data_IF_264828151474
#
_entry.id   IF_264828151474
#
_cell.length_a   1.000
_cell.length_b   1.000
_cell.length_c   1.000
_cell.angle_alpha   90.00
_cell.angle_beta   90.00
_cell.angle_gamma   90.00
#
_symmetry.space_group_name_H-M   'P 1'
#
loop_
_entity.id
_entity.type
_entity.pdbx_description
1 polymer ?
#
# COMPACT_ATOMS: atom_id res chain seq x y z
N UNK A 1 20.13 0.90 16.26
CA UNK A 1 20.26 1.44 14.83
C UNK A 1 21.15 1.02 14.30
N UNK A 2 20.52 -0.19 13.33
CA UNK A 2 20.93 -1.12 12.33
C UNK A 2 21.66 0.00 11.22
N UNK A 3 22.79 0.06 11.19
CA UNK A 3 23.14 0.76 10.08
C UNK A 3 22.43 -0.07 8.72
N UNK A 4 22.72 1.30 7.49
CA UNK A 4 22.20 0.13 5.80
C UNK A 4 23.04 -0.85 5.86
N UNK A 5 24.37 -0.33 5.80
CA UNK A 5 25.16 -1.94 5.45
C UNK A 5 25.50 -2.65 6.34
N UNK A 6 24.56 -2.83 7.35
CA UNK A 6 24.54 -4.20 8.12
C UNK A 6 22.96 -4.56 7.71
N UNK A 7 21.87 -4.25 7.47
CA UNK A 7 20.91 -4.21 7.05
C UNK A 7 20.51 -5.16 5.56
N UNK A 8 21.00 -4.52 4.80
CA UNK A 8 21.21 -5.16 3.64
C UNK A 8 22.37 -5.66 3.05
N UNK A 9 23.62 -5.47 3.35
CA UNK A 9 25.03 -6.37 2.99
C UNK A 9 24.96 -7.71 3.59
N UNK A 10 24.10 -8.08 4.79
CA UNK A 10 23.86 -9.39 5.24
C UNK A 10 22.27 -10.11 4.18
N UNK A 11 21.91 -9.52 3.91
CA UNK A 11 20.58 -10.29 3.32
C UNK A 11 20.80 -11.14 2.09
N UNK A 12 20.41 -12.47 1.90
CA UNK A 12 20.47 -13.02 0.98
C UNK A 12 19.78 -12.45 -0.13
N UNK A 13 20.56 -12.41 -1.25
CA UNK A 13 19.96 -11.55 -2.67
C UNK A 13 18.57 -11.36 -2.72
N UNK A 14 17.98 -13.19 -2.64
CA UNK A 14 16.56 -13.26 -2.55
C UNK A 14 15.39 -12.51 -1.52
N UNK A 15 15.94 -12.68 -0.18
CA UNK A 15 15.04 -11.82 0.81
C UNK A 15 14.85 -10.19 0.53
N UNK A 16 16.25 -9.76 0.02
CA UNK A 16 16.29 -8.46 -0.76
C UNK A 16 15.69 -8.53 -1.79
N UNK A 17 15.45 -9.41 -2.64
CA UNK A 17 14.74 -8.86 -3.94
C UNK A 17 13.14 -9.07 -3.55
N UNK A 18 12.35 -9.91 -2.33
CA UNK A 18 11.16 -10.07 -2.04
C UNK A 18 10.86 -8.52 -1.39
N UNK A 19 11.71 -7.93 -1.04
CA UNK A 19 11.69 -6.61 -0.14
C UNK A 19 11.17 -5.52 -1.07
N UNK A 20 11.48 -5.63 -2.55
CA UNK A 20 11.44 -4.81 -3.41
C UNK A 20 9.83 -4.22 -3.93
N UNK A 21 8.48 -5.27 -3.59
CA UNK A 21 7.49 -5.07 -4.09
C UNK A 21 6.82 -6.38 -3.13
N UNK A 22 5.53 -5.98 -3.22
CA UNK A 22 4.54 -6.67 -2.05
C UNK A 22 4.14 -8.04 -2.82
N UNK A 23 3.23 -8.79 -2.69
CA UNK A 23 2.85 -10.07 -3.19
C UNK A 23 2.15 -10.11 -4.54
N UNK A 24 1.35 -8.76 -4.51
CA UNK A 24 0.74 -8.38 -5.99
C UNK A 24 1.11 -9.07 -7.28
N UNK A 25 -0.18 -9.40 -8.04
CA UNK A 25 0.11 -10.02 -9.63
C UNK A 25 1.41 -8.95 -10.10
N UNK A 26 1.70 -8.02 -9.77
CA UNK A 26 2.64 -7.43 -10.68
C UNK A 26 3.77 -7.04 -10.26
N UNK A 27 4.07 -7.54 -9.12
CA UNK A 27 5.41 -7.76 -8.13
C UNK A 27 6.83 -8.36 -8.85
N UNK A 28 6.37 -9.14 -9.51
CA UNK A 28 7.69 -9.01 -10.84
C UNK A 28 8.20 -8.19 -11.24
N UNK A 29 6.89 -7.67 -11.87
CA UNK A 29 7.11 -6.61 -12.99
C UNK A 29 7.99 -5.41 -11.80
N UNK A 30 7.36 -4.94 -11.15
CA UNK A 30 7.67 -3.87 -9.68
C UNK A 30 9.13 -3.85 -9.10
N UNK A 31 9.35 -5.03 -8.95
CA UNK A 31 10.73 -5.89 -8.58
C UNK A 31 12.20 -5.55 -9.25
N UNK A 32 11.40 -5.87 -10.84
CA UNK A 32 12.34 -5.79 -11.57
C UNK A 32 12.63 -4.03 -11.62
N UNK A 33 11.79 -3.62 -12.13
CA UNK A 33 11.61 -2.20 -12.45
C UNK A 33 12.39 -0.93 -11.65
N UNK A 34 12.69 -1.53 -9.94
CA UNK A 34 12.79 -1.15 -8.79
C UNK A 34 14.26 -1.34 -8.92
N UNK A 35 14.72 -2.62 -8.84
CA UNK A 35 15.99 -3.12 -9.67
C UNK A 35 16.83 -2.30 -10.22
N UNK A 36 16.43 -1.75 -11.47
CA UNK A 36 17.01 -1.02 -12.72
C UNK A 36 16.64 0.57 -11.71
N UNK A 37 15.88 0.97 -11.50
CA UNK A 37 16.42 2.15 -10.53
C UNK A 37 17.27 1.89 -9.35
N UNK A 38 17.60 1.39 -8.64
CA UNK A 38 18.73 1.32 -7.80
C UNK A 38 20.11 1.00 -8.38
N UNK A 39 19.67 0.19 -9.91
CA UNK A 39 21.42 0.19 -10.46
C UNK A 39 21.96 1.50 -10.75
N UNK A 40 20.71 2.35 -11.19
CA UNK A 40 21.12 3.72 -11.78
C UNK A 40 21.42 4.77 -10.93
N UNK A 41 21.00 4.51 -9.81
CA UNK A 41 21.65 5.56 -8.84
C UNK A 41 22.54 4.81 -7.16
N UNK A 42 22.55 4.06 -7.15
CA UNK A 42 23.49 3.40 -6.44
C UNK A 42 25.18 3.69 -6.37
N UNK A 43 25.85 4.37 -7.26
CA UNK A 43 27.00 4.56 -7.41
C UNK A 43 27.40 5.82 -8.18
N UNK A 44 26.48 6.50 -8.54
CA UNK A 44 26.30 7.81 -9.47
C UNK A 44 24.88 8.71 -8.83
N UNK A 45 25.32 10.05 -8.69
CA UNK A 45 23.61 10.94 -8.60
C UNK A 45 23.25 10.65 -9.72
N UNK A 46 21.81 10.62 -10.13
CA UNK A 46 21.01 10.80 -10.92
C UNK A 46 20.10 11.90 -10.90
N UNK A 47 19.71 12.58 -11.92
CA UNK A 47 18.46 13.24 -11.87
C UNK A 47 16.89 12.29 -12.06
N UNK A 48 15.57 12.87 -12.03
CA UNK A 48 14.63 12.14 -12.78
C UNK A 48 14.68 11.72 -13.85
N UNK A 49 15.21 12.47 -15.04
CA UNK A 49 14.96 12.51 -16.02
C UNK A 49 16.35 11.21 -16.79
N UNK A 50 17.18 11.42 -16.22
CA UNK A 50 18.52 10.55 -16.31
C UNK A 50 18.34 9.10 -15.60
N UNK A 51 17.21 8.81 -14.70
CA UNK A 51 16.70 7.82 -14.38
C UNK A 51 15.87 7.16 -15.22
N UNK A 52 14.60 7.97 -15.97
CA UNK A 52 14.38 8.05 -17.34
C UNK A 52 14.91 7.45 -18.07
N UNK A 53 15.60 8.11 -18.89
CA UNK A 53 16.08 7.56 -19.70
C UNK A 53 17.20 5.84 -19.46
N UNK A 54 18.02 5.81 -18.26
CA UNK A 54 18.30 4.62 -18.17
C UNK A 54 17.46 3.47 -17.61
N UNK A 55 16.09 3.64 -17.45
CA UNK A 55 14.91 2.95 -17.46
C UNK A 55 14.14 2.27 -18.65
N UNK A 56 14.83 3.07 -19.85
CA UNK A 56 14.15 3.41 -21.11
C UNK A 56 14.61 2.18 -21.75
N UNK A 57 16.39 2.53 -21.68
CA UNK A 57 17.12 2.20 -22.69
C UNK A 57 16.84 0.36 -21.59
N UNK A 58 16.55 -0.27 -20.77
CA UNK A 58 16.16 -1.63 -19.69
C UNK A 58 15.01 -1.78 -20.48
N UNK A 59 14.33 -1.63 -21.05
CA UNK A 59 13.03 -1.63 -21.87
C UNK A 59 11.40 -0.72 -20.73
N UNK A 60 11.72 -0.06 -19.79
CA UNK A 60 10.84 0.51 -19.12
C UNK A 60 10.43 1.82 -19.63
N UNK A 61 9.30 1.97 -19.76
CA UNK A 61 8.67 3.63 -20.48
C UNK A 61 7.94 4.00 -19.18
N UNK A 62 8.43 4.81 -18.30
CA UNK A 62 7.89 5.17 -17.28
C UNK A 62 7.69 7.05 -17.51
N UNK A 63 6.35 7.34 -16.86
CA UNK A 63 6.73 9.15 -16.08
C UNK A 63 7.22 9.44 -15.08
N UNK A 64 7.68 10.23 -15.12
CA UNK A 64 8.43 10.82 -13.51
C UNK A 64 7.78 10.85 -12.23
N UNK A 65 6.37 11.15 -12.26
CA UNK A 65 5.76 10.69 -10.77
C UNK A 65 5.61 9.25 -10.67
N UNK A 66 5.94 8.06 -11.65
CA UNK A 66 6.02 6.52 -11.04
C UNK A 66 7.50 6.41 -10.97
N UNK A 67 8.28 7.22 -11.00
CA UNK A 67 10.26 6.81 -10.74
C UNK A 67 10.12 7.46 -9.32
N UNK A 68 9.48 8.48 -9.15
CA UNK A 68 9.29 9.36 -8.15
C UNK A 68 9.04 8.25 -6.80
N UNK A 69 7.50 7.84 -7.14
CA UNK A 69 6.97 6.39 -6.29
C UNK A 69 7.94 5.40 -5.88
N UNK A 70 8.22 4.99 -6.59
CA UNK A 70 9.16 4.03 -7.04
C UNK A 70 10.29 4.03 -6.00
N UNK A 71 11.16 5.49 -6.30
CA UNK A 71 12.02 5.72 -5.52
C UNK A 71 11.28 6.20 -4.07
N UNK A 72 10.23 6.72 -3.75
CA UNK A 72 9.62 6.71 -2.18
C UNK A 72 9.27 5.13 -1.63
N UNK A 73 8.61 4.25 -2.17
CA UNK A 73 8.59 2.83 -1.86
C UNK A 73 9.72 2.41 -1.49
N UNK A 74 11.01 2.40 -1.73
CA UNK A 74 12.23 2.35 -1.89
C UNK A 74 13.02 2.69 -0.59
N UNK A 75 12.97 4.37 -0.35
CA UNK A 75 13.03 4.64 1.07
C UNK A 75 11.72 4.05 2.04
N UNK A 76 10.56 3.74 2.05
CA UNK A 76 10.04 2.93 2.95
C UNK A 76 10.21 1.48 3.28
N UNK A 77 10.39 1.23 2.36
CA UNK A 77 11.84 -0.07 2.67
C UNK A 77 12.84 -0.20 3.71
N UNK A 78 13.64 1.24 3.29
CA UNK A 78 14.38 1.59 4.30
C UNK A 78 15.97 1.35 3.78
N UNK A 79 15.71 2.40 2.18
CA UNK A 79 17.10 2.17 1.34
C UNK A 79 17.44 3.93 1.85
N UNK A 80 18.51 4.10 2.21
CA UNK A 80 18.68 5.42 2.52
C UNK A 80 19.24 5.84 1.15
N UNK A 81 18.48 6.70 0.81
CA UNK A 81 18.71 7.96 -0.55
C UNK A 81 18.69 9.15 -0.39
N UNK A 82 19.65 9.61 -0.54
CA UNK A 82 20.36 11.21 -0.69
C UNK A 82 19.10 11.65 -1.83
N UNK A 83 18.25 12.42 -1.01
CA UNK A 83 17.68 13.69 -2.45
C UNK A 83 18.00 15.16 -2.58
N UNK A 84 18.71 15.80 -3.42
CA UNK A 84 19.61 17.34 -3.67
C UNK A 84 19.29 17.64 -4.43
N UNK A 85 19.27 18.76 -5.00
CA UNK A 85 18.70 19.69 -6.44
C UNK A 85 19.13 18.81 -7.57
N UNK A 86 20.47 18.11 -7.83
CA UNK A 86 20.98 17.51 -8.47
C UNK A 86 20.17 15.83 -8.56
N UNK A 87 19.71 15.48 -8.10
CA UNK A 87 19.12 14.45 -8.24
C UNK A 87 18.96 13.46 -6.98
N UNK A 88 19.08 12.00 -6.79
CA UNK A 88 19.19 10.86 -6.03
C UNK A 88 20.22 9.74 -6.06
N UNK A 89 20.89 9.84 -4.99
CA UNK A 89 21.88 8.97 -4.64
C UNK A 89 21.68 7.71 -3.68
N UNK A 90 21.74 6.76 -3.65
CA UNK A 90 21.76 5.62 -2.33
C UNK A 90 22.94 5.95 -2.04
N UNK A 91 23.14 6.00 -0.65
CA UNK A 91 24.05 5.74 0.48
C UNK A 91 24.43 4.41 0.91
N UNK A 92 23.51 3.45 0.98
CA UNK A 92 24.18 2.34 1.44
C UNK A 92 24.65 1.19 0.39
N UNK A 93 25.45 0.69 0.86
CA UNK A 93 26.73 -0.20 0.42
C UNK A 93 25.65 -1.36 -0.43
N UNK A 94 25.39 -1.40 -1.47
CA UNK A 94 24.73 -2.18 -2.17
C UNK A 94 25.48 -3.16 -2.97
N UNK A 95 26.23 -4.05 -2.40
CA UNK A 95 27.13 -4.91 -3.32
C UNK A 95 26.24 -6.17 -3.59
N UNK A 96 26.45 -6.72 -5.17
CA UNK A 96 25.81 -8.11 -5.83
C UNK A 96 24.61 -8.17 -5.70
N UNK A 97 23.76 -7.41 -6.31
CA UNK A 97 22.23 -7.04 -6.28
C UNK A 97 22.21 -7.19 -7.73
N UNK A 98 21.66 -8.38 -8.12
CA UNK A 98 21.07 -9.01 -8.99
C UNK A 98 19.86 -9.56 -9.06
N UNK A 99 18.93 -9.52 -10.71
CA UNK A 99 17.56 -10.39 -10.35
C UNK A 99 17.81 -11.97 -10.19
N UNK A 100 17.46 -12.59 -9.25
CA UNK A 100 17.44 -14.03 -9.03
C UNK A 100 17.20 -14.98 -10.66
N UNK A 101 17.71 -15.85 -10.96
CA UNK A 101 18.03 -16.64 -12.06
C UNK A 101 16.85 -17.19 -12.45
N UNK A 102 15.82 -17.71 -11.44
CA UNK A 102 14.60 -18.46 -11.77
C UNK A 102 13.67 -16.79 -12.22
N UNK A 103 13.64 -15.78 -12.40
CA UNK A 103 12.70 -14.89 -12.27
C UNK A 103 13.25 -14.08 -13.65
N UNK A 104 12.39 -14.35 -14.83
CA UNK A 104 12.77 -13.74 -16.05
C UNK A 104 12.24 -12.12 -15.79
N UNK A 105 13.32 -11.33 -16.64
CA UNK A 105 13.04 -9.86 -16.61
C UNK A 105 11.75 -9.44 -17.18
N UNK A 106 11.39 -8.98 -16.59
CA UNK A 106 9.83 -8.69 -16.87
C UNK A 106 9.64 -6.96 -17.39
N UNK A 107 9.82 -6.94 -18.49
CA UNK A 107 9.42 -5.61 -18.93
C UNK A 107 7.98 -4.88 -19.37
N UNK A 108 7.48 -5.47 -19.89
CA UNK A 108 5.71 -5.54 -20.07
C UNK A 108 5.10 -5.02 -19.02
N UNK A 109 4.16 -3.90 -18.90
CA UNK A 109 3.22 -3.50 -17.80
C UNK A 109 2.22 -4.77 -17.47
N UNK A 110 1.89 -5.11 -16.49
CA UNK A 110 0.62 -5.97 -16.56
C UNK A 110 -0.93 -5.08 -15.84
N UNK A 111 -2.02 -5.72 -16.24
CA UNK A 111 -3.03 -4.83 -16.11
C UNK A 111 -3.15 -3.95 -15.16
N UNK A 112 -2.75 -4.93 -13.80
CA UNK A 112 -2.80 -3.71 -12.40
C UNK A 112 -1.95 -2.50 -12.13
N UNK A 113 -0.46 -2.82 -12.96
CA UNK A 113 0.66 -2.08 -13.04
C UNK A 113 -0.12 -0.61 -14.22
N UNK A 114 -0.78 -0.95 -15.21
CA UNK A 114 -1.46 0.27 -15.93
C UNK A 114 -2.79 1.05 -14.95
N UNK A 115 -3.68 0.17 -14.47
CA UNK A 115 -4.53 1.01 -13.64
C UNK A 115 -3.65 1.49 -12.31
N UNK A 116 -2.29 1.18 -12.28
CA UNK A 116 -1.80 1.94 -10.85
C UNK A 116 -1.01 3.19 -11.66
N UNK A 117 -0.68 3.20 -13.00
CA UNK A 117 -0.72 4.17 -13.46
C UNK A 117 -1.54 4.93 -13.83
N UNK A 118 -2.47 4.86 -14.07
CA UNK A 118 -3.66 5.40 -14.66
C UNK A 118 -4.34 6.65 -13.20
N UNK A 119 -4.44 5.34 -12.27
CA UNK A 119 -4.85 6.38 -10.75
C UNK A 119 -3.95 7.10 -10.37
N UNK A 120 -2.70 6.96 -10.93
CA UNK A 120 -1.39 8.17 -10.17
C UNK A 120 -1.70 9.42 -10.92
N UNK A 121 -2.15 8.97 -12.08
CA UNK A 121 -2.23 10.18 -13.05
C UNK A 121 -3.85 10.80 -13.10
N UNK A 122 -4.78 10.68 -12.32
CA UNK A 122 -5.71 11.10 -11.51
C UNK A 122 -6.08 11.63 -10.64
N UNK A 123 -5.12 10.83 -9.20
CA UNK A 123 -4.93 11.33 -8.35
C UNK A 123 -4.54 12.57 -8.03
N UNK A 124 -4.78 13.72 -8.15
CA UNK A 124 -3.68 15.29 -8.01
C UNK A 124 -3.95 15.53 -6.26
N UNK A 125 -5.31 15.20 -5.62
CA UNK A 125 -5.08 15.43 -4.45
C UNK A 125 -4.80 14.59 -3.59
N UNK A 126 -4.65 13.18 -3.43
CA UNK A 126 -4.28 12.02 -2.33
C UNK A 126 -2.99 11.83 -2.92
N UNK A 127 -2.60 11.61 -1.57
CA UNK A 127 -1.08 10.87 -1.68
C UNK A 127 -1.15 9.62 -2.10
N UNK A 128 0.12 9.50 -3.28
CA UNK A 128 0.27 8.23 -3.60
C UNK A 128 0.86 6.94 -3.10
N UNK A 129 1.04 7.18 -1.61
CA UNK A 129 1.33 6.21 -0.78
C UNK A 129 0.12 5.48 -0.66
N UNK A 130 -1.08 5.73 -1.07
CA UNK A 130 -2.13 4.82 -0.80
C UNK A 130 -2.66 4.00 -1.79
N UNK A 131 -1.90 4.51 -3.15
CA UNK A 131 -1.63 2.98 -3.99
C UNK A 131 -0.95 1.68 -3.91
N UNK A 132 -0.62 1.80 -2.57
CA UNK A 132 -0.59 0.60 -1.78
C UNK A 132 -1.83 -0.35 -1.19
N UNK A 133 -2.94 0.06 -1.06
CA UNK A 133 -3.98 -0.30 -1.18
C UNK A 133 -4.34 -1.47 -2.46
N UNK A 134 -4.06 -1.01 -3.55
CA UNK A 134 -4.22 -2.03 -4.59
C UNK A 134 -3.28 -3.26 -4.43
N UNK A 135 -1.84 -3.04 -3.44
CA UNK A 135 -1.60 -4.11 -3.61
C UNK A 135 -1.82 -5.26 -2.43
N UNK A 136 -2.18 -4.51 -1.45
CA UNK A 136 -2.53 -5.02 -0.14
C UNK A 136 -4.03 -5.54 -0.59
N UNK A 137 -5.01 -5.17 -1.02
CA UNK A 137 -6.13 -6.02 -1.74
C UNK A 137 -6.09 -7.33 -2.14
N UNK A 138 -4.82 -7.27 -2.42
CA UNK A 138 -4.64 -9.24 -3.23
C UNK A 138 -3.52 -10.02 -2.47
N UNK A 139 -3.23 -9.99 -1.05
CA UNK A 139 -2.52 -10.22 -0.31
C UNK A 139 -3.64 -10.65 0.95
N UNK A 140 -3.84 -11.93 0.87
CA UNK A 140 -4.43 -12.28 1.83
C UNK A 140 -3.77 -12.54 2.97
N UNK A 141 -2.05 -12.05 3.28
CA UNK A 141 -1.35 -12.22 4.77
C UNK A 141 -1.36 -10.89 5.17
N UNK A 142 -1.97 -9.84 4.67
CA UNK A 142 -1.78 -8.43 4.85
C UNK A 142 -2.69 -7.82 5.30
N UNK A 143 -4.11 -8.58 5.32
CA UNK A 143 -5.72 -8.34 5.78
C UNK A 143 -5.60 -6.80 6.70
N UNK A 144 -4.66 -7.20 8.08
CA UNK A 144 -4.34 -6.17 9.11
C UNK A 144 -4.18 -4.88 8.36
N UNK A 145 -3.02 -4.77 7.96
CA UNK A 145 -2.42 -3.68 6.91
C UNK A 145 -3.04 -3.00 6.13
N UNK A 146 -4.20 -3.88 5.48
CA UNK A 146 -4.99 -3.11 4.50
C UNK A 146 -6.08 -2.69 5.01
N UNK A 147 -7.40 -2.86 6.41
CA UNK A 147 -7.66 -2.30 6.77
C UNK A 147 -7.20 -1.22 7.48
N UNK A 148 -6.29 -0.69 8.49
CA UNK A 148 -5.36 0.52 8.75
C UNK A 148 -4.94 1.39 7.38
N UNK A 149 -4.78 1.04 6.67
CA UNK A 149 -4.25 2.00 5.62
C UNK A 149 -5.07 2.46 4.84
N UNK A 150 -6.25 1.46 4.84
CA UNK A 150 -7.95 2.10 4.54
C UNK A 150 -8.33 2.85 4.94
N UNK A 151 -8.64 2.68 6.52
CA UNK A 151 -8.89 3.92 7.44
C UNK A 151 -8.07 5.35 7.13
N UNK A 152 -6.88 4.74 7.02
CA UNK A 152 -5.82 5.90 7.00
C UNK A 152 -6.28 6.86 5.68
N UNK A 153 -6.52 6.32 4.70
CA UNK A 153 -6.73 7.60 3.54
C UNK A 153 -8.07 7.75 3.90
N UNK A 154 -9.26 7.18 4.78
CA UNK A 154 -10.23 7.81 4.79
C UNK A 154 -10.45 9.21 5.54
N UNK A 155 -9.23 8.94 6.89
CA UNK A 155 -9.22 10.38 8.18
C UNK A 155 -8.09 11.31 7.63
N UNK A 156 -7.15 10.80 6.80
CA UNK A 156 -5.85 11.60 6.52
C UNK A 156 -6.05 12.66 5.73
N UNK A 157 -6.85 11.67 4.55
CA UNK A 157 -6.74 12.50 3.19
C UNK A 157 -8.06 13.04 3.05
N UNK A 158 -9.40 12.09 3.41
CA UNK A 158 -10.83 12.66 3.11
C UNK A 158 -11.38 13.67 4.22
N UNK A 159 -10.65 13.89 5.69
CA UNK A 159 -11.13 14.88 6.65
C UNK A 159 -12.53 13.61 7.37
N UNK A 160 -12.25 12.23 7.35
CA UNK A 160 -13.23 11.77 8.13
C UNK A 160 -12.33 11.73 9.42
N UNK A 161 -13.25 11.50 10.92
CA UNK A 161 -12.85 11.14 12.27
C UNK A 161 -13.21 9.45 11.48
N UNK A 162 -12.23 8.75 12.57
CA UNK A 162 -12.52 7.55 12.64
C UNK A 162 -11.46 7.10 13.28
N UNK A 163 -11.61 5.57 13.08
CA UNK A 163 -10.11 4.44 13.86
C UNK A 163 -10.51 2.71 13.01
N UNK A 164 -9.01 2.42 12.94
CA UNK A 164 -9.59 1.12 13.19
C UNK A 164 -9.77 0.62 14.37
N UNK A 165 -10.61 -0.41 14.08
CA UNK A 165 -10.96 -0.98 15.91
C UNK A 165 -10.66 -2.64 15.74
N UNK A 166 -10.74 -3.90 14.32
CA UNK A 166 -10.19 -5.29 14.45
C UNK A 166 -10.79 -5.54 15.65
N UNK A 167 -10.57 -6.89 15.26
CA UNK A 167 -10.43 -7.95 16.95
C UNK A 167 -12.17 -8.42 16.69
N UNK A 168 -12.05 -9.89 16.91
CA UNK A 168 -13.08 -10.41 17.18
C UNK A 168 -14.57 -9.85 17.61
N UNK A 169 -15.75 -9.78 16.61
CA UNK A 169 -17.38 -9.31 16.95
C UNK A 169 -17.38 -7.91 17.43
N UNK A 170 -16.25 -7.20 16.43
CA UNK A 170 -16.43 -5.86 16.05
C UNK A 170 -15.87 -5.71 14.38
N UNK A 171 -16.35 -4.47 13.26
CA UNK A 171 -15.95 -4.50 12.23
C UNK A 171 -15.01 -3.88 12.73
N UNK A 172 -13.94 -4.07 11.18
CA UNK A 172 -12.83 -3.43 11.08
C UNK A 172 -12.45 -2.24 11.41
N UNK A 173 -13.24 -1.11 11.14
CA UNK A 173 -13.43 0.52 11.12
C UNK A 173 -14.43 1.03 11.52
N UNK A 174 -14.48 2.24 11.44
CA UNK A 174 -15.55 3.28 12.04
C UNK A 174 -15.08 4.71 11.42
N UNK A 175 -16.07 5.33 10.72
CA UNK A 175 -15.58 6.71 10.56
C UNK A 175 -16.80 7.71 10.32
N UNK A 176 -16.74 8.55 10.43
CA UNK A 176 -18.42 9.51 10.32
C UNK A 176 -17.08 11.16 9.70
N UNK A 177 -18.23 12.27 9.28
CA UNK A 177 -18.33 13.22 9.23
C UNK A 177 -19.58 13.72 9.44
N UNK A 178 -19.55 14.90 10.07
CA UNK A 178 -20.85 15.87 10.90
C UNK A 178 -21.81 14.59 11.14
N UNK A 179 -23.02 14.20 10.95
CA UNK A 179 -24.09 13.40 10.85
C UNK A 179 -24.11 12.12 10.28
N UNK A 180 -23.27 11.95 9.39
CA UNK A 180 -23.10 10.82 8.81
C UNK A 180 -22.43 10.04 9.38
N UNK A 181 -22.25 8.13 9.76
CA UNK A 181 -21.34 7.57 10.47
C UNK A 181 -21.04 6.38 9.16
N UNK A 182 -20.20 5.80 8.83
CA UNK A 182 -19.60 4.83 8.28
C UNK A 182 -19.08 3.51 8.85
N UNK A 183 -19.19 2.34 8.96
CA UNK A 183 -19.49 0.89 9.43
C UNK A 183 -18.52 0.29 8.39
N UNK A 184 -16.94 -0.05 8.66
CA UNK A 184 -16.55 -0.90 7.58
C UNK A 184 -15.81 -2.37 7.73
N UNK A 185 -15.97 -3.01 7.48
CA UNK A 185 -15.81 -4.19 7.01
C UNK A 185 -14.82 -4.47 5.53
N UNK A 186 -13.87 -4.83 5.59
CA UNK A 186 -12.60 -4.95 4.38
C UNK A 186 -12.40 -6.29 3.82
N UNK A 187 -12.36 -6.61 2.65
CA UNK A 187 -11.85 -7.56 2.66
C UNK A 187 -10.69 -7.73 1.66
N UNK A 188 -9.56 -8.18 1.89
CA UNK A 188 -8.30 -8.54 1.09
C UNK A 188 -8.64 -10.23 -0.03
N UNK A 189 -8.48 -9.94 -0.92
CA UNK A 189 -8.50 -11.27 -2.04
C UNK A 189 -7.72 -11.50 -2.82
N UNK A 190 -6.99 -12.22 -3.21
CA UNK A 190 -5.71 -12.65 -4.43
C UNK A 190 -6.88 -12.86 -5.44
N UNK A 191 -7.84 -13.63 -5.25
CA UNK A 191 -8.93 -14.21 -7.12
C UNK A 191 -10.03 -13.69 -6.54
N UNK A 192 -10.25 -12.24 -6.41
CA UNK A 192 -11.31 -11.56 -5.70
C UNK A 192 -12.41 -12.58 -4.52
N UNK A 193 -13.68 -11.63 -4.36
CA UNK A 193 -14.21 -11.68 -3.27
C UNK A 193 -15.19 -12.03 -3.66
N UNK A 194 -16.09 -13.33 -3.50
CA UNK A 194 -17.68 -13.70 -3.23
C UNK A 194 -18.19 -13.71 -1.74
N UNK A 195 -19.25 -12.66 -1.54
CA UNK A 195 -19.38 -12.81 -0.32
C UNK A 195 -19.84 -14.09 0.75
N UNK A 196 -19.36 -15.08 1.48
CA UNK A 196 -20.31 -15.64 2.19
C UNK A 196 -21.44 -15.38 2.62
N UNK A 197 -22.44 -15.86 2.86
CA UNK A 197 -23.33 -15.99 3.73
C UNK A 197 -23.30 -15.56 5.16
N UNK A 198 -22.10 -16.42 5.71
CA UNK A 198 -21.42 -15.70 6.79
C UNK A 198 -20.92 -14.84 7.59
N UNK A 199 -21.01 -13.86 6.38
CA UNK A 199 -20.13 -12.85 6.94
C UNK A 199 -21.29 -11.36 6.32
N UNK A 200 -22.07 -11.72 5.18
CA UNK A 200 -23.46 -11.43 5.30
C UNK A 200 -24.06 -10.88 6.51
N UNK A 201 -24.37 -12.18 7.24
CA UNK A 201 -24.62 -12.54 8.74
C UNK A 201 -24.02 -11.60 9.60
N UNK A 202 -22.66 -11.13 9.62
CA UNK A 202 -22.27 -10.76 10.42
C UNK A 202 -21.96 -9.01 9.95
N UNK A 203 -22.28 -8.96 8.95
CA UNK A 203 -23.13 -7.36 8.63
C UNK A 203 -24.33 -6.85 9.41
N UNK A 204 -24.95 -7.65 9.05
CA UNK A 204 -26.65 -7.59 9.88
C UNK A 204 -26.62 -7.73 11.28
N UNK A 205 -25.71 -8.14 12.04
CA UNK A 205 -25.62 -8.07 12.98
C UNK A 205 -24.85 -6.93 13.38
N UNK A 206 -23.73 -6.20 12.62
CA UNK A 206 -23.16 -4.73 13.03
C UNK A 206 -24.50 -3.76 12.80
N UNK A 207 -25.10 -4.16 11.94
CA UNK A 207 -26.50 -2.90 11.47
C UNK A 207 -27.31 -3.41 12.67
N UNK A 208 -27.75 -4.21 13.37
CA UNK A 208 -29.04 -4.61 14.52
C UNK A 208 -27.83 -3.90 15.73
N UNK A 209 -27.01 -4.36 16.16
CA UNK A 209 -25.89 -3.56 17.02
C UNK A 209 -25.72 -2.18 17.43
N UNK A 210 -25.89 -1.60 16.19
CA UNK A 210 -25.68 -0.25 15.89
C UNK A 210 -27.05 0.56 15.90
N UNK A 211 -28.26 -0.44 15.55
CA UNK A 211 -29.16 0.40 16.07
C UNK A 211 -30.05 0.45 16.98
N UNK A 212 -29.77 -0.74 18.19
CA UNK A 212 -30.23 -1.48 19.56
C UNK A 212 -29.05 -0.79 20.14
N UNK A 213 -28.00 -0.74 19.99
CA UNK A 213 -26.87 0.31 21.23
C UNK A 213 -26.79 -0.35 22.65
N UNK A 214 -27.62 -1.52 22.98
CA UNK A 214 -27.44 -2.38 24.34
C UNK A 214 -26.53 -2.97 24.40
N UNK A 215 -26.99 -4.10 25.67
CA UNK A 215 -25.82 -4.67 26.53
C UNK A 215 -25.17 -5.84 25.29
N UNK A 216 -26.01 -6.12 24.37
CA UNK A 216 -25.54 -7.53 23.35
C UNK A 216 -24.28 -7.58 22.77
N UNK A 217 -23.46 -6.72 22.70
CA UNK A 217 -22.63 -6.23 22.44
C UNK A 217 -21.06 -6.02 23.42
N UNK A 218 -20.72 -6.98 24.37
CA UNK A 218 -19.91 -6.54 25.56
C UNK A 218 -18.24 -4.71 24.43
N UNK A 219 -18.25 -5.07 23.52
CA UNK A 219 -17.06 -4.02 22.93
C UNK A 219 -17.97 -2.93 23.05
N UNK A 220 -19.32 -2.65 23.11
CA UNK A 220 -19.84 -1.24 22.29
C UNK A 220 -19.30 -1.08 21.66
N UNK A 221 -18.90 -1.03 20.32
CA UNK A 221 -17.83 -0.58 19.32
C UNK A 221 -18.59 1.31 18.48
N UNK A 222 -20.08 0.97 18.68
CA UNK A 222 -20.69 2.28 18.54
C UNK A 222 -20.35 3.42 19.31
N UNK A 223 -19.73 3.50 20.34
CA UNK A 223 -19.46 4.23 21.44
C UNK A 223 -18.51 5.11 20.62
N UNK A 224 -17.58 4.56 20.11
CA UNK A 224 -16.42 5.46 18.75
C UNK A 224 -17.27 6.63 17.69
N UNK A 225 -18.46 6.45 17.81
CA UNK A 225 -18.72 7.56 16.96
C UNK A 225 -19.37 8.99 17.35
N UNK A 226 -19.22 9.93 16.95
CA UNK A 226 -19.32 11.63 17.74
C UNK A 226 -21.09 11.54 18.09
N UNK A 227 -21.17 12.39 19.03
CA UNK A 227 -23.08 12.51 19.32
C UNK A 227 -23.64 12.77 18.49
N UNK A 228 -23.33 13.68 17.35
CA UNK A 228 -23.72 14.16 16.42
C UNK A 228 -24.30 13.19 15.17
N UNK A 229 -23.60 11.96 15.71
CA UNK A 229 -24.06 10.88 14.22
C UNK A 229 -25.40 10.37 14.29
N UNK A 230 -26.13 10.66 13.38
CA UNK A 230 -27.59 9.97 13.03
C UNK A 230 -27.91 9.15 12.07
N UNK A 231 -27.29 9.20 11.04
CA UNK A 231 -27.33 8.26 9.89
C UNK A 231 -26.31 7.16 9.36
N UNK A 232 -26.21 6.52 9.08
CA UNK A 232 -25.00 5.23 8.91
C UNK A 232 -25.15 4.29 7.65
N UNK A 233 -24.32 4.59 6.89
CA UNK A 233 -24.28 3.74 6.08
C UNK A 233 -23.00 2.89 6.18
N UNK A 234 -23.03 1.44 5.70
CA UNK A 234 -22.56 -0.02 5.61
C UNK A 234 -21.28 -0.64 4.29
N UNK A 235 -20.37 -0.40 4.47
CA UNK A 235 -19.33 -0.68 3.47
C UNK A 235 -18.92 -1.79 4.18
N UNK A 236 -18.52 -2.80 2.59
CA UNK A 236 -18.24 -3.98 2.80
C UNK A 236 -17.27 -4.33 1.79
#
# INVERSE_FOLDING_TARGET
RVTGRTRYGRSTKRVFWNMLATAAPDANYLRNRRYYIIQSIKSTRRTVEEIKAYLYQNGYDLNEATIIDDINSLVSIGLQIERATNGFLIKDEISDLSIPNDIDAITQRTDISVIKDEVREQLHTINHRYLVLLDLSYDNSSNREFEIETMSLLTDELNYQGLHLGGARRPDGLFYKDTNGVIVDTKAYSNGYNLPITQADEMIRYIEENKNRGDLNPNQWWEHFGENVSSFSYLF
#
